data_IF_451472066176
#
_entry.id   IF_451472066176
#
_cell.length_a   1.000
_cell.length_b   1.000
_cell.length_c   1.000
_cell.angle_alpha   90.00
_cell.angle_beta   90.00
_cell.angle_gamma   90.00
#
_symmetry.space_group_name_H-M   'P 1'
#
loop_
_entity.id
_entity.type
_entity.pdbx_description
1 polymer ?
#
# COMPACT_ATOMS: atom_id res chain seq x y z
N UNK A 1 -16.87 -38.59 -9.77
CA UNK A 1 -15.73 -38.31 -8.86
C UNK A 1 -15.95 -36.37 -8.90
N UNK A 2 -16.67 -35.60 -8.37
CA UNK A 2 -16.52 -33.62 -8.51
C UNK A 2 -15.14 -33.27 -7.70
N UNK A 3 -15.00 -32.99 -9.01
CA UNK A 3 -13.35 -32.44 -8.40
C UNK A 3 -13.85 -31.08 -7.51
N UNK A 4 -12.95 -31.27 -6.20
CA UNK A 4 -13.23 -29.99 -5.01
C UNK A 4 -13.40 -28.75 -6.09
N UNK A 5 -13.59 -27.98 -5.72
CA UNK A 5 -13.54 -26.58 -6.26
C UNK A 5 -12.95 -26.06 -5.33
N UNK A 6 -11.84 -25.03 -6.42
CA UNK A 6 -10.78 -24.72 -5.38
C UNK A 6 -11.17 -23.22 -4.39
N UNK A 7 -10.66 -23.30 -3.39
CA UNK A 7 -11.62 -22.13 -2.34
C UNK A 7 -10.52 -20.76 -2.49
N UNK A 8 -11.26 -19.81 -2.69
CA UNK A 8 -10.34 -18.12 -2.53
C UNK A 8 -11.53 -17.71 -1.32
N UNK A 9 -10.07 -16.89 -0.39
CA UNK A 9 -10.78 -15.92 0.06
C UNK A 9 -9.87 -14.53 -0.08
N UNK A 10 -11.23 -13.68 -0.41
CA UNK A 10 -10.76 -12.35 -1.51
C UNK A 10 -11.45 -11.28 -0.46
N UNK A 11 -9.97 -10.73 -0.42
CA UNK A 11 -10.33 -9.51 0.00
C UNK A 11 -11.43 -8.00 -0.04
N UNK A 12 -12.35 -7.60 -0.06
CA UNK A 12 -13.27 -7.18 0.14
C UNK A 12 -13.28 -5.72 0.79
N UNK A 13 -12.65 -4.42 -0.27
CA UNK A 13 -12.93 -3.13 0.21
C UNK A 13 -14.52 -2.55 -0.38
N UNK A 14 -15.26 -2.99 -0.41
CA UNK A 14 -16.37 -2.09 -0.80
C UNK A 14 -15.97 -1.50 -2.02
N UNK A 15 -14.84 -1.18 -2.63
CA UNK A 15 -14.71 -0.74 -4.22
C UNK A 15 -14.82 -1.76 -5.49
N UNK A 16 -14.88 -0.85 -6.53
CA UNK A 16 -15.18 -1.73 -7.78
C UNK A 16 -14.19 -2.53 -8.34
N UNK A 17 -12.96 -2.28 -8.06
CA UNK A 17 -12.20 -3.43 -7.97
C UNK A 17 -12.27 -5.14 -6.99
N UNK A 18 -12.32 -4.98 -5.91
CA UNK A 18 -12.62 -6.15 -5.19
C UNK A 18 -13.94 -7.01 -5.49
N UNK A 19 -14.60 -5.90 -5.85
CA UNK A 19 -16.67 -6.25 -6.84
C UNK A 19 -16.05 -7.12 -7.54
N UNK A 20 -15.33 -6.77 -8.65
CA UNK A 20 -14.77 -7.16 -9.94
C UNK A 20 -14.12 -8.69 -9.94
N UNK A 21 -13.01 -8.23 -9.31
CA UNK A 21 -12.20 -9.62 -8.79
C UNK A 21 -13.09 -10.53 -7.89
N UNK A 22 -14.28 -10.65 -7.54
CA UNK A 22 -14.76 -11.40 -6.93
C UNK A 22 -15.76 -12.07 -7.87
N UNK A 23 -16.27 -11.55 -9.14
CA UNK A 23 -16.68 -11.69 -9.79
C UNK A 23 -16.13 -12.77 -10.88
N UNK A 24 -15.19 -12.08 -11.06
CA UNK A 24 -14.22 -12.72 -11.85
C UNK A 24 -13.36 -14.17 -11.14
N UNK A 25 -13.32 -14.65 -10.59
CA UNK A 25 -12.55 -15.64 -9.76
C UNK A 25 -13.65 -16.68 -9.78
N UNK A 26 -15.26 -16.25 -9.42
CA UNK A 26 -16.25 -17.01 -8.97
C UNK A 26 -16.42 -17.63 -10.87
N UNK A 27 -16.54 -16.67 -11.79
CA UNK A 27 -16.39 -17.06 -13.72
C UNK A 27 -15.67 -18.16 -13.84
N UNK A 28 -14.17 -18.13 -12.76
CA UNK A 28 -13.15 -18.91 -13.26
C UNK A 28 -13.22 -20.18 -12.46
N UNK A 29 -14.32 -20.23 -11.62
CA UNK A 29 -15.22 -21.83 -11.25
C UNK A 29 -14.82 -21.90 -10.07
N UNK A 30 -14.21 -20.51 -9.08
CA UNK A 30 -13.43 -20.67 -8.06
C UNK A 30 -14.96 -20.59 -6.94
N UNK A 31 -14.71 -21.19 -5.24
CA UNK A 31 -15.44 -21.10 -4.68
C UNK A 31 -15.21 -19.96 -3.86
N UNK A 32 -15.40 -19.07 -4.02
CA UNK A 32 -15.15 -17.35 -3.59
C UNK A 32 -15.96 -17.36 -2.03
N UNK A 33 -15.23 -16.94 -1.44
CA UNK A 33 -15.59 -16.46 0.41
C UNK A 33 -14.95 -14.75 0.45
N UNK A 34 -15.74 -13.81 0.77
CA UNK A 34 -15.25 -12.67 0.45
C UNK A 34 -15.01 -12.31 2.10
N UNK A 35 -14.01 -11.42 2.29
CA UNK A 35 -13.73 -10.91 3.93
C UNK A 35 -13.49 -9.13 4.06
N UNK A 36 -14.04 -8.53 4.47
CA UNK A 36 -13.48 -7.31 4.77
C UNK A 36 -12.81 -6.88 6.36
N UNK A 37 -11.69 -6.18 6.01
CA UNK A 37 -11.06 -6.47 7.25
C UNK A 37 -11.47 -5.03 8.08
N UNK A 38 -11.86 -5.00 9.28
CA UNK A 38 -12.11 -3.77 9.91
C UNK A 38 -10.51 -3.36 10.14
N UNK A 39 -10.44 -2.42 10.13
CA UNK A 39 -9.20 -1.75 10.50
C UNK A 39 -9.25 -0.12 11.50
N UNK A 40 -10.32 0.15 11.86
CA UNK A 40 -10.12 1.17 12.59
C UNK A 40 -10.39 1.04 13.62
N UNK A 41 -9.97 2.24 14.95
CA UNK A 41 -10.14 1.96 16.27
C UNK A 41 -11.49 2.40 16.47
N UNK A 42 -12.07 0.79 17.45
CA UNK A 42 -13.73 1.84 18.09
C UNK A 42 -13.86 2.94 18.30
N UNK A 43 -12.85 4.03 18.61
CA UNK A 43 -13.46 5.16 19.43
C UNK A 43 -13.33 6.25 18.29
N UNK A 44 -13.27 6.12 16.94
CA UNK A 44 -13.20 6.91 15.91
C UNK A 44 -14.56 7.33 15.39
N UNK A 45 -15.94 7.36 15.61
CA UNK A 45 -16.88 7.47 15.02
C UNK A 45 -16.61 8.64 14.11
N UNK A 46 -16.35 9.79 14.86
CA UNK A 46 -16.16 11.17 13.82
C UNK A 46 -14.83 11.16 12.94
N UNK A 47 -14.43 9.80 12.50
CA UNK A 47 -13.51 9.58 11.28
C UNK A 47 -13.84 8.37 9.79
N UNK A 48 -15.20 8.55 10.40
CA UNK A 48 -15.83 7.07 9.59
C UNK A 48 -16.00 7.81 8.29
N UNK A 49 -16.29 8.98 7.89
CA UNK A 49 -17.24 9.37 6.51
C UNK A 49 -16.51 9.04 5.79
N UNK A 50 -14.76 9.14 5.46
CA UNK A 50 -14.35 9.28 4.11
C UNK A 50 -14.03 8.29 3.50
N UNK A 51 -13.31 7.39 3.71
CA UNK A 51 -12.07 6.35 2.53
C UNK A 51 -12.74 4.72 2.89
N UNK A 52 -12.28 4.02 2.07
CA UNK A 52 -12.29 2.58 1.91
C UNK A 52 -12.31 1.52 2.89
N UNK A 53 -12.35 1.80 4.14
CA UNK A 53 -12.31 1.14 5.21
C UNK A 53 -13.44 1.67 6.71
N UNK A 54 -14.39 1.76 5.83
CA UNK A 54 -15.59 2.50 6.59
C UNK A 54 -16.55 1.73 6.99
N UNK A 55 -17.49 2.19 7.59
CA UNK A 55 -19.02 1.33 7.86
C UNK A 55 -19.58 1.22 6.95
N UNK A 56 -19.74 1.94 6.07
CA UNK A 56 -20.25 2.34 4.59
C UNK A 56 -20.01 1.14 3.65
N UNK A 57 -18.16 1.00 3.56
CA UNK A 57 -17.37 0.33 2.58
C UNK A 57 -17.70 -1.28 3.06
N UNK A 58 -17.98 -1.40 4.59
CA UNK A 58 -18.61 -3.04 4.94
C UNK A 58 -19.83 -3.38 4.24
N UNK A 59 -21.01 -2.08 4.51
CA UNK A 59 -21.88 -2.58 3.22
C UNK A 59 -21.60 -2.27 2.13
N UNK A 60 -20.76 -1.82 1.62
CA UNK A 60 -21.25 -1.61 0.19
C UNK A 60 -20.65 -2.92 -0.09
N UNK A 61 -19.03 -3.46 0.40
CA UNK A 61 -18.45 -5.09 -0.05
C UNK A 61 -19.65 -6.31 0.63
N UNK A 62 -20.82 -5.91 1.55
CA UNK A 62 -21.64 -7.12 1.82
C UNK A 62 -22.64 -7.50 1.16
N UNK A 63 -23.23 -5.82 0.11
CA UNK A 63 -24.38 -5.39 -0.90
C UNK A 63 -23.51 -6.33 -1.93
N UNK A 64 -22.55 -6.48 -2.54
CA UNK A 64 -21.50 -7.12 -3.74
C UNK A 64 -21.88 -8.21 -3.34
N UNK A 65 -21.48 -9.01 -2.04
CA UNK A 65 -20.91 -10.17 -2.37
C UNK A 65 -22.56 -10.65 -2.40
N UNK A 66 -23.77 -10.22 -1.87
CA UNK A 66 -24.92 -10.66 -1.72
C UNK A 66 -25.49 -10.97 -2.71
N UNK A 67 -24.80 -9.98 -3.72
CA UNK A 67 -25.56 -9.79 -5.57
C UNK A 67 -24.85 -10.84 -6.28
N UNK A 68 -23.46 -10.93 -5.72
CA UNK A 68 -22.68 -12.17 -6.44
C UNK A 68 -22.95 -13.76 -5.93
N UNK A 69 -23.71 -13.71 -4.59
CA UNK A 69 -24.09 -14.86 -4.26
C UNK A 69 -22.85 -15.52 -3.48
N UNK A 70 -21.80 -15.20 -2.93
CA UNK A 70 -20.59 -14.96 -1.89
C UNK A 70 -20.82 -14.71 -0.66
N UNK A 71 -20.40 -15.87 0.16
CA UNK A 71 -20.93 -15.75 1.47
C UNK A 71 -19.46 -13.97 1.84
N UNK A 72 -20.03 -13.46 2.31
CA UNK A 72 -19.06 -12.48 3.20
C UNK A 72 -18.76 -12.82 4.96
N UNK A 73 -17.84 -12.57 5.24
CA UNK A 73 -17.63 -12.17 6.62
C UNK A 73 -16.91 -10.73 7.10
N UNK A 74 -17.19 -10.25 8.20
CA UNK A 74 -15.99 -8.89 8.90
C UNK A 74 -15.23 -9.62 9.64
N UNK A 75 -13.77 -9.67 9.64
CA UNK A 75 -12.73 -9.72 10.49
C UNK A 75 -12.11 -7.98 11.39
N UNK A 76 -12.14 -8.59 12.26
CA UNK A 76 -11.34 -7.53 13.07
C UNK A 76 -10.08 -7.64 13.17
N UNK A 77 -9.51 -6.37 12.12
CA UNK A 77 -7.85 -6.27 12.45
C UNK A 77 -7.24 -4.91 13.21
N UNK A 78 -8.29 -4.26 13.78
CA UNK A 78 -7.24 -3.11 13.93
C UNK A 78 -6.14 -2.95 14.89
N UNK A 79 -6.10 -3.94 15.87
CA UNK A 79 -5.16 -3.91 16.68
C UNK A 79 -3.32 -4.10 15.67
N UNK A 80 -3.62 -5.42 15.13
CA UNK A 80 -2.56 -5.56 14.04
C UNK A 80 -2.15 -4.58 12.72
N UNK A 81 -3.68 -3.93 12.47
CA UNK A 81 -3.11 -3.03 11.81
C UNK A 81 -2.36 -1.73 12.33
N UNK A 82 -2.92 -1.44 13.89
CA UNK A 82 -1.82 -0.64 14.50
C UNK A 82 -0.66 -0.47 14.48
N UNK A 83 -0.50 -2.11 15.27
CA UNK A 83 0.95 -2.59 15.71
C UNK A 83 1.90 -2.64 14.16
N UNK A 84 1.60 -3.61 13.16
CA UNK A 84 1.92 -3.75 11.47
C UNK A 84 2.06 -2.42 10.89
N UNK A 85 1.17 -1.27 10.78
CA UNK A 85 1.35 -0.35 9.68
C UNK A 85 1.05 0.89 10.42
N UNK A 86 -0.09 1.29 11.19
CA UNK A 86 0.51 2.53 11.83
C UNK A 86 1.61 2.73 12.73
N UNK A 87 1.88 1.94 13.60
CA UNK A 87 3.36 2.33 14.62
C UNK A 87 4.39 2.10 13.88
N UNK A 88 4.67 1.07 12.83
CA UNK A 88 5.65 1.11 11.82
C UNK A 88 5.67 2.44 11.04
N UNK A 89 4.73 3.16 10.32
CA UNK A 89 4.49 4.75 9.82
C UNK A 89 4.94 5.61 10.78
N UNK A 90 4.33 5.68 11.77
CA UNK A 90 5.23 6.81 13.11
C UNK A 90 6.54 6.39 13.24
N UNK A 91 7.04 5.52 13.97
CA UNK A 91 8.69 5.23 13.90
C UNK A 91 9.70 5.64 12.91
N UNK A 92 9.00 5.09 11.72
CA UNK A 92 10.20 5.46 10.35
C UNK A 92 10.06 7.06 10.34
N UNK A 93 8.92 7.27 10.73
CA UNK A 93 9.44 9.38 10.81
C UNK A 93 10.07 9.64 11.42
N UNK A 94 9.82 9.09 12.84
CA UNK A 94 10.44 9.84 13.32
C UNK A 94 12.04 9.26 13.84
N UNK A 95 12.83 8.41 13.22
CA UNK A 95 13.58 8.03 12.27
C UNK A 95 14.40 8.81 11.00
N UNK A 96 13.18 9.51 10.84
CA UNK A 96 14.18 10.56 9.60
C UNK A 96 13.60 9.71 8.29
N UNK A 97 13.00 8.93 8.23
CA UNK A 97 12.75 8.03 7.28
C UNK A 97 11.57 8.07 6.69
N UNK A 98 11.28 8.06 5.25
CA UNK A 98 9.88 8.07 4.52
C UNK A 98 9.12 6.24 4.07
N UNK A 99 8.25 6.18 5.58
CA UNK A 99 7.77 4.86 5.21
C UNK A 99 7.26 4.62 4.21
N UNK A 100 6.58 3.18 3.41
CA UNK A 100 5.66 3.28 2.84
C UNK A 100 4.47 2.04 3.44
N UNK A 101 3.25 2.34 3.92
CA UNK A 101 2.52 1.65 4.68
C UNK A 101 1.66 0.79 4.34
N UNK A 102 1.50 0.94 2.68
CA UNK A 102 0.71 0.13 1.88
C UNK A 102 1.17 -1.03 1.78
N UNK A 103 2.99 -0.69 1.44
CA UNK A 103 3.42 -2.63 1.19
C UNK A 103 3.57 -3.15 2.57
N UNK A 104 3.52 -2.90 3.55
CA UNK A 104 3.88 -3.45 5.04
C UNK A 104 2.20 -4.18 5.05
N UNK A 105 1.53 -3.11 4.42
CA UNK A 105 -0.43 -3.84 4.97
C UNK A 105 -0.18 -4.88 3.82
N UNK A 106 0.44 -5.33 2.87
CA UNK A 106 0.20 -5.70 1.68
C UNK A 106 0.74 -7.08 2.17
N UNK A 107 1.90 -7.28 3.03
CA UNK A 107 3.40 -8.26 3.58
C UNK A 107 2.92 -9.01 4.59
N UNK A 108 1.92 -8.34 5.39
CA UNK A 108 2.02 -8.78 7.18
C UNK A 108 0.35 -8.78 7.31
N UNK A 109 -0.86 -7.98 6.78
CA UNK A 109 -2.38 -8.02 6.94
C UNK A 109 -2.31 -8.79 5.47
N UNK A 110 -2.74 -8.32 4.80
CA UNK A 110 -3.31 -9.30 3.51
C UNK A 110 -2.71 -10.40 2.72
N UNK A 111 -1.76 -10.54 2.49
CA UNK A 111 -1.18 -11.83 2.89
C UNK A 111 -0.85 -12.26 3.53
N UNK A 112 -0.07 -12.03 4.99
CA UNK A 112 0.24 -12.56 6.06
C UNK A 112 -1.31 -12.68 7.19
N UNK A 113 -1.54 -12.02 8.19
CA UNK A 113 -2.08 -12.38 8.79
C UNK A 113 -4.00 -13.07 8.52
N UNK A 114 -4.08 -12.67 7.44
CA UNK A 114 -5.60 -13.18 6.62
C UNK A 114 -5.30 -14.39 6.11
N UNK A 115 -4.09 -14.83 6.22
CA UNK A 115 -3.35 -16.53 5.59
C UNK A 115 -4.12 -16.99 6.71
N UNK A 116 -4.24 -16.68 7.77
CA UNK A 116 -4.26 -18.06 9.01
C UNK A 116 -5.93 -18.07 9.20
N UNK A 117 -6.66 -17.07 8.72
CA UNK A 117 -8.32 -17.28 8.25
C UNK A 117 -8.45 -17.87 6.86
N UNK A 118 -7.53 -17.54 6.37
CA UNK A 118 -8.03 -18.27 4.67
C UNK A 118 -7.81 -20.16 5.28
N UNK A 119 -6.79 -20.48 5.53
CA UNK A 119 -6.74 -21.86 5.67
C UNK A 119 -7.22 -22.49 7.26
N UNK A 120 -7.74 -21.62 7.60
CA UNK A 120 -8.95 -22.32 8.52
C UNK A 120 -10.37 -22.57 7.82
N UNK A 121 -10.46 -21.57 7.31
CA UNK A 121 -12.17 -21.54 5.72
C UNK A 121 -11.57 -22.64 5.12
N UNK A 122 -10.49 -23.68 4.70
CA UNK A 122 -10.12 -24.69 3.82
C UNK A 122 -10.09 -23.92 2.70
N UNK A 123 -9.74 -22.55 2.59
CA UNK A 123 -9.03 -21.79 1.45
C UNK A 123 -7.55 -21.67 0.60
N UNK A 124 -7.68 -22.84 -0.83
CA UNK A 124 -6.73 -23.03 -1.21
C UNK A 124 -5.57 -21.62 -1.10
N UNK A 125 -6.08 -20.37 -1.89
CA UNK A 125 -5.81 -18.92 -1.94
C UNK A 125 -6.70 -17.79 -1.18
N UNK A 126 -5.28 -16.44 -1.31
CA UNK A 126 -6.27 -15.38 -0.92
C UNK A 126 -5.76 -14.82 -2.31
N UNK A 127 -7.01 -13.77 -2.27
CA UNK A 127 -7.23 -12.64 -3.64
C UNK A 127 -7.11 -11.27 -2.98
N UNK A 128 -6.89 -10.17 -3.71
CA UNK A 128 -7.13 -9.49 -3.50
C UNK A 128 -7.10 -8.12 -5.11
N UNK A 129 -8.35 -6.98 -5.31
CA UNK A 129 -8.43 -6.64 -6.01
C UNK A 129 -6.96 -5.99 -7.03
N UNK A 130 -5.91 -6.34 -6.77
CA UNK A 130 -4.26 -5.11 -7.23
C UNK A 130 -4.05 -6.00 -8.29
N UNK A 131 -3.81 -4.88 -9.12
CA UNK A 131 -3.04 -4.59 -10.36
C UNK A 131 -2.19 -5.18 -10.43
N UNK A 132 -1.74 -6.51 -10.46
CA UNK A 132 -0.38 -6.99 -10.97
C UNK A 132 -0.78 -8.18 -10.91
N UNK A 133 0.31 -9.15 -12.02
CA UNK A 133 -0.38 -10.80 -12.39
C UNK A 133 0.80 -11.32 -11.24
N UNK A 134 0.28 -12.66 -10.73
CA UNK A 134 0.68 -13.48 -9.98
C UNK A 134 0.61 -14.64 -11.13
N UNK A 135 1.65 -15.64 -11.65
CA UNK A 135 2.16 -16.43 -12.17
C UNK A 135 2.42 -17.84 -11.37
N UNK A 136 1.47 -18.21 -11.77
CA UNK A 136 2.24 -19.57 -10.89
C UNK A 136 2.56 -21.09 -11.68
N UNK A 137 3.83 -21.17 -11.16
CA UNK A 137 4.85 -22.68 -11.95
C UNK A 137 4.83 -23.65 -11.38
N UNK A 138 4.87 -24.63 -11.72
CA UNK A 138 5.38 -26.03 -10.93
C UNK A 138 6.35 -25.31 -9.67
N UNK A 139 7.17 -25.08 -9.56
CA UNK A 139 8.80 -25.34 -8.39
C UNK A 139 8.14 -23.29 -7.35
N UNK A 140 7.27 -22.33 -8.41
CA UNK A 140 6.95 -21.45 -7.78
C UNK A 140 6.50 -20.25 -8.31
N UNK A 141 5.71 -18.98 -7.49
CA UNK A 141 4.92 -18.20 -8.22
C UNK A 141 5.83 -16.86 -8.96
N UNK A 142 5.85 -16.22 -9.89
CA UNK A 142 6.28 -14.90 -10.50
C UNK A 142 5.37 -13.87 -10.16
N UNK A 143 5.92 -12.66 -9.56
CA UNK A 143 4.85 -11.06 -9.60
C UNK A 143 5.25 -10.55 -10.71
N UNK A 144 4.20 -9.90 -11.60
CA UNK A 144 5.07 -9.24 -12.82
C UNK A 144 3.97 -7.89 -12.69
N UNK A 145 4.47 -7.00 -13.90
CA UNK A 145 3.37 -5.67 -13.62
C UNK A 145 2.31 -6.06 -14.14
N UNK A 146 1.31 -5.01 -14.08
CA UNK A 146 0.13 -5.59 -14.25
C UNK A 146 -0.33 -4.73 -15.39
N UNK A 147 -0.83 -5.26 -16.79
CA UNK A 147 -1.13 -4.71 -17.87
C UNK A 147 -1.22 -3.00 -18.13
N UNK A 148 -2.09 -2.34 -17.15
CA UNK A 148 -2.32 -0.99 -17.53
C UNK A 148 -1.28 -0.30 -15.90
N UNK A 149 -0.33 0.41 -17.00
CA UNK A 149 1.12 1.00 -16.54
C UNK A 149 0.37 2.14 -15.55
N UNK A 150 -0.56 2.57 -15.38
CA UNK A 150 -0.95 3.85 -14.82
C UNK A 150 -1.51 3.55 -13.64
N UNK A 151 -1.72 2.02 -13.35
CA UNK A 151 -2.59 1.31 -12.38
C UNK A 151 -1.75 0.67 -11.93
N UNK A 152 -0.53 -0.43 -12.30
CA UNK A 152 -0.08 -1.33 -11.82
C UNK A 152 0.45 -1.25 -10.28
N UNK A 153 0.25 -2.22 -9.75
CA UNK A 153 0.27 -2.38 -8.27
C UNK A 153 1.13 -2.95 -7.73
N UNK A 154 2.54 -3.67 -9.00
CA UNK A 154 3.70 -4.88 -8.72
C UNK A 154 4.36 -4.02 -7.22
N UNK A 155 4.50 -2.66 -8.06
CA UNK A 155 5.48 -1.84 -6.74
C UNK A 155 5.03 -2.12 -5.37
N UNK A 156 3.44 -2.47 -4.97
CA UNK A 156 3.15 -2.74 -3.43
C UNK A 156 3.55 -4.18 -2.86
N UNK A 157 3.66 -5.04 -3.94
CA UNK A 157 3.56 -6.61 -3.59
C UNK A 157 5.08 -6.96 -3.77
N UNK A 158 5.99 -6.54 -3.65
CA UNK A 158 7.53 -6.49 -4.46
C UNK A 158 8.14 -7.72 -3.06
N UNK A 159 7.54 -7.42 -1.65
CA UNK A 159 8.01 -7.77 -0.37
C UNK A 159 7.33 -8.89 -0.29
N UNK A 160 6.14 -9.43 -0.97
CA UNK A 160 5.77 -11.03 -0.68
C UNK A 160 7.07 -12.18 -0.94
N UNK A 161 6.64 -12.59 -0.29
CA UNK A 161 7.95 -14.04 -0.13
C UNK A 161 7.28 -15.30 -0.81
N UNK A 162 7.82 -16.13 -1.74
CA UNK A 162 7.30 -17.24 -2.33
C UNK A 162 6.06 -17.93 -1.69
N UNK A 163 5.85 -18.28 -0.04
CA UNK A 163 5.07 -18.84 1.01
C UNK A 163 3.73 -18.13 0.61
N UNK A 164 3.85 -16.59 0.30
CA UNK A 164 2.60 -15.93 0.17
C UNK A 164 2.73 -15.56 -1.01
N UNK A 165 3.08 -15.64 -2.31
CA UNK A 165 2.79 -15.78 -3.58
C UNK A 165 2.14 -16.96 -4.50
N UNK A 166 2.36 -18.09 -3.69
CA UNK A 166 2.15 -19.46 -4.09
C UNK A 166 0.77 -19.33 -3.89
N UNK A 167 -0.07 -18.64 -2.62
CA UNK A 167 -0.92 -18.72 -2.78
C UNK A 167 -2.12 -17.37 -2.98
N UNK A 168 -1.40 -16.52 -3.16
CA UNK A 168 -1.75 -15.02 -4.00
C UNK A 168 -2.13 -14.87 -5.44
N UNK A 169 -3.41 -14.58 -5.53
CA UNK A 169 -4.03 -14.01 -6.61
C UNK A 169 -4.53 -12.54 -6.71
N UNK A 170 -4.33 -12.26 -7.96
CA UNK A 170 -4.68 -10.70 -8.40
C UNK A 170 -5.55 -10.37 -9.81
N UNK A 171 -6.52 -10.95 -10.05
CA UNK A 171 -7.57 -11.09 -10.80
C UNK A 171 -7.42 -10.17 -11.70
N UNK A 172 -7.20 -8.90 -11.15
CA UNK A 172 -6.82 -7.93 -12.37
C UNK A 172 -6.57 -7.46 -13.27
N UNK A 173 -4.75 -7.90 -12.96
CA UNK A 173 -3.84 -7.75 -13.16
C UNK A 173 -3.39 -7.60 -14.84
N UNK A 174 -4.65 -8.28 -15.75
CA UNK A 174 -4.63 -8.56 -17.46
C UNK A 174 -5.72 -7.29 -17.64
N UNK A 175 -6.23 -6.81 -16.87
CA UNK A 175 -7.40 -5.55 -17.46
C UNK A 175 -6.98 -4.35 -17.20
N UNK A 176 -7.24 -3.53 -17.78
CA UNK A 176 -7.29 -1.60 -17.60
C UNK A 176 -8.71 -1.46 -16.68
N UNK A 177 -8.08 -0.45 -16.10
CA UNK A 177 -9.00 0.09 -15.03
C UNK A 177 -10.67 0.49 -15.77
N UNK A 178 -10.40 1.21 -17.21
CA UNK A 178 -11.84 1.24 -17.86
C UNK A 178 -12.29 0.07 -18.04
N UNK A 179 -11.80 -1.39 -18.47
CA UNK A 179 -12.88 -2.72 -18.76
C UNK A 179 -13.11 -3.05 -17.34
N UNK A 180 -12.42 -2.80 -16.04
CA UNK A 180 -13.00 -3.39 -14.92
C UNK A 180 -14.46 -2.57 -14.60
N UNK A 181 -14.28 -1.28 -15.03
CA UNK A 181 -15.49 -0.07 -14.70
C UNK A 181 -16.91 -0.93 -15.38
N UNK A 182 -16.21 -1.25 -16.72
CA UNK A 182 -17.31 -1.62 -17.77
C UNK A 182 -18.23 -2.84 -17.21
N UNK A 183 -16.96 -4.02 -16.92
CA UNK A 183 -17.71 -4.91 -16.50
C UNK A 183 -18.71 -4.53 -14.88
N UNK A 184 -18.04 -3.68 -13.67
CA UNK A 184 -18.99 -3.43 -12.72
C UNK A 184 -20.20 -2.33 -13.49
N UNK A 185 -20.32 -1.94 -14.75
CA UNK A 185 -21.72 -1.49 -15.07
C UNK A 185 -22.26 -2.61 -15.62
N UNK A 186 -21.45 -3.55 -16.06
CA UNK A 186 -22.81 -4.62 -17.08
C UNK A 186 -23.09 -5.40 -15.67
N UNK A 187 -22.63 -5.56 -14.58
CA UNK A 187 -23.16 -6.14 -13.67
C UNK A 187 -24.47 -5.64 -12.45
N UNK A 188 -24.13 -4.01 -13.18
CA UNK A 188 -25.74 -3.36 -12.19
C UNK A 188 -24.70 -2.73 -10.83
N UNK A 189 -23.52 -2.91 -10.51
CA UNK A 189 -22.81 -2.34 -9.13
C UNK A 189 -22.84 -1.23 -8.97
N UNK A 190 -24.01 -0.83 -7.93
CA UNK A 190 -23.44 0.81 -7.54
C UNK A 190 -22.23 1.53 -7.61
N UNK A 191 -21.11 0.24 -7.53
CA UNK A 191 -19.83 0.98 -7.15
C UNK A 191 -18.98 1.22 -8.21
N UNK A 192 -19.25 1.14 -9.46
CA UNK A 192 -18.76 1.35 -10.71
C UNK A 192 -18.23 2.09 -10.84
N UNK A 193 -18.99 3.38 -10.58
CA UNK A 193 -18.33 4.75 -10.94
C UNK A 193 -17.81 5.58 -9.81
N UNK A 194 -17.41 4.90 -8.05
CA UNK A 194 -16.93 4.73 -7.45
C UNK A 194 -15.73 5.29 -7.30
N UNK A 195 -14.87 6.57 -7.19
CA UNK A 195 -13.24 7.39 -7.11
C UNK A 195 -12.42 6.06 -6.01
N UNK A 196 -11.30 5.69 -6.72
CA UNK A 196 -10.53 5.58 -6.44
C UNK A 196 -9.72 6.04 -4.97
N UNK A 197 -9.48 4.90 -3.95
CA UNK A 197 -8.90 5.32 -2.82
C UNK A 197 -7.24 5.37 -3.64
N UNK A 198 -6.47 6.91 -3.41
CA UNK A 198 -5.66 6.60 -3.98
C UNK A 198 -4.21 7.17 -2.66
N UNK A 199 -5.30 7.57 -1.94
CA UNK A 199 -4.34 8.30 -0.30
C UNK A 199 -4.28 7.05 0.79
N UNK A 200 -2.94 7.30 1.49
CA UNK A 200 -2.80 6.50 2.58
C UNK A 200 -4.31 6.08 3.88
N UNK A 201 -4.82 4.74 3.22
CA UNK A 201 -6.05 4.74 3.99
C UNK A 201 -6.16 5.21 5.49
N UNK A 202 -5.59 5.63 6.15
CA UNK A 202 -6.03 6.01 7.71
C UNK A 202 -5.26 7.41 8.03
N UNK A 203 -4.96 7.73 6.63
CA UNK A 203 -4.25 9.28 6.76
C UNK A 203 -5.07 10.52 6.14
N UNK A 204 -6.39 11.15 7.20
CA UNK A 204 -7.44 11.97 6.74
C UNK A 204 -6.51 13.17 5.63
N UNK A 205 -7.39 13.12 4.66
CA UNK A 205 -7.55 14.39 3.97
C UNK A 205 -5.65 14.71 3.09
N UNK A 206 -5.55 13.42 2.81
CA UNK A 206 -3.75 13.21 2.65
C UNK A 206 -2.71 14.12 3.37
N UNK A 207 -2.97 14.90 4.93
CA UNK A 207 -2.18 15.50 5.73
C UNK A 207 -1.84 14.29 7.01
N UNK A 208 -1.21 13.59 6.23
CA UNK A 208 0.01 13.02 7.19
C UNK A 208 1.03 13.55 8.33
N UNK A 209 0.66 15.00 8.54
CA UNK A 209 0.92 15.71 9.76
C UNK A 209 0.52 15.87 10.86
N UNK A 210 -1.07 16.26 10.46
CA UNK A 210 -2.46 16.42 11.21
C UNK A 210 -2.10 14.92 11.73
N UNK A 211 -2.08 13.90 11.14
CA UNK A 211 -2.07 12.23 11.83
C UNK A 211 -0.89 12.04 13.02
N UNK A 212 0.35 12.44 12.15
CA UNK A 212 1.46 12.05 13.64
C UNK A 212 1.06 13.03 14.39
N UNK A 213 0.70 14.45 14.54
CA UNK A 213 0.82 15.37 15.78
C UNK A 213 -0.73 14.28 16.86
N UNK A 214 -1.55 13.63 16.06
CA UNK A 214 -2.23 12.90 16.95
C UNK A 214 -1.94 11.97 17.63
N UNK A 215 -1.57 11.09 16.84
CA UNK A 215 -0.75 9.97 17.08
C UNK A 215 0.39 9.72 18.40
N UNK A 216 1.28 10.69 17.93
CA UNK A 216 2.68 10.87 18.79
C UNK A 216 2.26 12.00 19.65
N UNK A 217 0.74 12.10 20.45
CA UNK A 217 1.03 12.85 21.46
C UNK A 217 1.73 12.65 22.96
N UNK A 218 2.48 13.30 23.26
CA UNK A 218 3.30 13.00 24.25
C UNK A 218 4.82 12.43 23.78
N UNK A 219 5.22 12.40 22.41
CA UNK A 219 6.39 12.27 22.26
C UNK A 219 7.28 13.45 21.85
N UNK A 220 8.71 14.05 21.74
CA UNK A 220 8.79 15.38 21.87
C UNK A 220 9.23 14.98 20.24
N UNK A 221 8.53 15.94 19.16
CA UNK A 221 9.25 16.38 17.50
C UNK A 221 10.20 16.43 17.80
N UNK A 222 11.06 16.12 16.58
CA UNK A 222 12.93 16.58 16.76
C UNK A 222 12.79 17.84 16.15
N UNK A 223 12.60 19.21 16.85
CA UNK A 223 12.56 20.20 16.26
C UNK A 223 14.53 20.53 16.01
N UNK A 224 14.51 21.66 14.89
CA UNK A 224 15.60 21.76 14.42
C UNK A 224 15.85 22.65 13.69
N UNK A 225 16.69 22.86 12.72
CA UNK A 225 16.71 24.37 11.64
C UNK A 225 17.58 23.58 10.35
N UNK A 226 16.84 23.91 8.91
CA UNK A 226 17.02 23.84 7.98
C UNK A 226 18.31 24.39 7.35
N UNK A 227 19.47 24.13 6.33
CA UNK A 227 20.08 24.18 5.97
C UNK A 227 20.20 24.39 4.18
N UNK A 228 20.98 25.30 3.66
CA UNK A 228 21.35 24.72 2.06
C UNK A 228 22.23 23.61 1.71
N UNK A 229 22.17 23.23 0.54
CA UNK A 229 23.36 22.81 0.00
C UNK A 229 24.52 22.99 0.53
N UNK A 230 24.95 24.33 0.26
CA UNK A 230 26.21 24.83 0.52
C UNK A 230 26.54 25.26 2.28
N UNK A 231 25.34 24.51 2.86
CA UNK A 231 25.33 24.99 4.49
C UNK A 231 25.23 26.46 5.31
N UNK A 232 24.16 27.16 4.63
CA UNK A 232 23.70 28.50 4.83
C UNK A 232 22.54 28.04 5.17
N UNK A 233 22.06 28.82 6.77
CA UNK A 233 21.01 28.51 7.46
C UNK A 233 20.06 29.06 5.97
N UNK A 234 18.40 28.55 6.45
CA UNK A 234 17.38 28.90 5.91
C UNK A 234 16.50 29.77 6.91
N UNK A 235 15.99 28.58 7.88
CA UNK A 235 14.91 28.31 9.01
C UNK A 235 15.18 27.75 9.80
N UNK A 236 13.93 27.65 10.83
CA UNK A 236 14.05 26.59 12.05
C UNK A 236 12.43 25.80 11.33
N UNK A 237 12.58 24.90 12.29
CA UNK A 237 11.45 23.85 11.89
C UNK A 237 11.05 23.24 13.05
N UNK A 238 9.45 22.71 13.48
CA UNK A 238 9.02 22.13 14.67
C UNK A 238 8.83 20.27 14.44
N UNK A 239 9.60 19.64 13.66
CA UNK A 239 9.76 18.47 13.58
C UNK A 239 10.33 17.78 12.24
N UNK A 240 11.48 16.97 12.03
CA UNK A 240 12.08 16.66 10.84
C UNK A 240 10.79 15.75 10.72
N UNK A 241 10.02 15.14 11.17
CA UNK A 241 9.01 13.86 10.64
C UNK A 241 7.46 14.43 9.34
N UNK A 242 8.35 15.78 10.05
CA UNK A 242 6.97 16.74 9.02
C UNK A 242 7.27 17.39 7.79
N UNK A 243 8.67 16.36 7.23
CA UNK A 243 9.39 16.46 5.75
C UNK A 243 9.84 14.94 5.00
N UNK A 244 9.48 15.12 3.85
CA UNK A 244 10.04 13.89 3.30
C UNK A 244 10.48 14.65 2.24
N UNK A 245 11.63 13.34 1.76
CA UNK A 245 12.79 13.95 0.55
C UNK A 245 11.58 13.95 -0.81
N UNK A 246 12.57 14.95 -1.10
CA UNK A 246 11.75 15.69 -2.53
C UNK A 246 10.62 16.06 -2.16
N UNK A 247 10.07 17.00 -1.26
CA UNK A 247 8.97 17.45 -0.98
C UNK A 247 9.11 19.07 -1.05
N UNK A 248 8.54 19.97 -2.28
CA UNK A 248 8.50 20.92 -2.55
C UNK A 248 7.82 21.97 -1.71
N UNK A 249 6.66 21.59 -1.66
CA UNK A 249 5.45 22.35 -1.14
C UNK A 249 5.60 22.27 0.85
N UNK A 250 5.19 23.77 1.36
CA UNK A 250 5.54 24.02 2.59
C UNK A 250 6.61 23.86 3.24
N UNK A 251 7.41 24.10 2.29
CA UNK A 251 8.81 24.66 3.09
C UNK A 251 9.22 26.13 4.31
N UNK A 252 9.60 26.09 5.30
CA UNK A 252 9.45 27.34 5.55
C UNK A 252 10.74 28.15 5.34
N UNK A 253 10.96 29.43 5.40
CA UNK A 253 12.22 30.44 5.17
C UNK A 253 11.77 31.13 3.91
N UNK A 254 10.98 30.69 3.10
CA UNK A 254 10.44 31.22 1.56
C UNK A 254 11.85 31.35 0.91
N UNK A 255 10.84 31.29 -0.85
CA UNK A 255 12.39 31.59 -1.72
C UNK A 255 11.15 31.78 -3.36
N UNK A 256 12.23 32.96 -4.07
CA UNK A 256 11.79 33.01 -4.77
C UNK A 256 12.04 31.92 -6.08
N UNK A 257 12.54 30.67 -5.76
CA UNK A 257 13.09 29.37 -6.59
C UNK A 257 12.82 28.48 -5.77
N UNK A 258 12.09 27.17 -6.95
CA UNK A 258 11.21 26.18 -5.79
C UNK A 258 12.72 25.65 -5.74
N UNK A 259 12.50 24.79 -4.07
CA UNK A 259 13.28 24.78 -3.11
C UNK A 259 12.71 22.92 -2.74
N UNK A 260 13.35 21.95 -2.93
CA UNK A 260 13.00 20.64 -2.58
C UNK A 260 14.09 20.17 -1.05
N UNK A 261 13.06 19.34 -0.25
CA UNK A 261 14.08 18.68 0.68
C UNK A 261 14.64 17.55 0.17
N UNK A 262 16.20 17.43 -0.34
CA UNK A 262 16.81 16.85 -0.46
C UNK A 262 17.50 15.66 0.02
N UNK A 263 17.56 15.81 1.77
CA UNK A 263 17.72 15.15 2.78
C UNK A 263 16.94 15.23 3.99
N UNK A 264 17.19 14.28 5.18
CA UNK A 264 16.57 14.48 6.16
C UNK A 264 17.52 13.61 6.97
N UNK A 265 18.62 14.35 7.72
CA UNK A 265 19.25 13.72 8.54
C UNK A 265 19.34 13.84 10.04
N UNK A 266 18.55 13.05 11.07
CA UNK A 266 18.51 13.15 12.42
C UNK A 266 19.52 12.82 13.63
N UNK A 267 20.83 13.23 12.52
CA UNK A 267 22.20 13.25 13.47
C UNK A 267 23.67 13.91 12.89
N UNK A 268 23.19 14.65 11.53
CA UNK A 268 24.47 15.20 10.48
C UNK A 268 24.55 16.15 9.57
N UNK A 269 23.17 15.93 8.25
CA UNK A 269 23.14 16.70 7.64
C UNK A 269 23.52 16.37 5.96
N UNK A 270 23.40 15.74 5.12
CA UNK A 270 23.29 15.63 3.92
C UNK A 270 23.11 14.19 2.67
N UNK A 271 22.65 14.72 1.95
CA UNK A 271 22.23 13.87 0.66
C UNK A 271 21.41 14.37 -0.75
N UNK A 272 21.81 13.86 -2.07
CA UNK A 272 20.59 14.16 -3.29
C UNK A 272 20.17 13.14 -4.18
N UNK A 273 19.55 11.76 -3.44
CA UNK A 273 19.15 10.50 -4.14
C UNK A 273 18.11 9.82 -3.61
N UNK A 274 17.76 8.75 -3.78
CA UNK A 274 16.60 7.95 -3.55
C UNK A 274 16.39 7.50 -1.75
N UNK A 275 15.63 7.50 -1.08
CA UNK A 275 16.04 7.90 0.32
C UNK A 275 15.96 6.56 1.41
N UNK A 276 16.49 6.93 2.67
CA UNK A 276 16.20 5.93 3.92
C UNK A 276 14.48 5.59 4.34
N UNK A 277 14.00 4.32 3.63
CA UNK A 277 12.94 3.98 4.38
C UNK A 277 11.96 3.94 3.11
N UNK A 278 12.19 3.96 1.72
CA UNK A 278 11.87 4.13 0.35
C UNK A 278 12.13 2.18 0.35
N UNK A 279 11.22 2.00 -0.53
CA UNK A 279 11.15 0.94 -1.19
C UNK A 279 12.21 1.05 -2.53
N UNK A 280 13.06 -0.10 -3.21
CA UNK A 280 13.83 0.08 -4.06
C UNK A 280 13.53 -1.46 -4.91
N UNK A 281 13.02 -1.29 -6.18
CA UNK A 281 12.55 -3.06 -6.63
C UNK A 281 12.78 -3.21 -7.76
N UNK A 282 13.41 -4.15 -8.16
CA UNK A 282 14.20 -4.29 -9.50
C UNK A 282 13.52 -4.96 -10.32
N UNK A 283 13.49 -4.57 -11.50
CA UNK A 283 12.59 -5.43 -12.84
C UNK A 283 13.75 -6.40 -13.44
N UNK A 284 12.85 -7.02 -14.27
CA UNK A 284 13.81 -7.56 -15.73
C UNK A 284 12.49 -7.65 -16.07
N UNK A 285 12.81 -6.35 -17.10
CA UNK A 285 11.22 -6.43 -17.83
C UNK A 285 9.89 -5.93 -17.26
N UNK A 286 9.18 -6.85 -17.09
CA UNK A 286 7.75 -6.65 -16.26
C UNK A 286 7.66 -7.62 -15.01
N UNK A 287 8.87 -8.59 -14.94
CA UNK A 287 9.18 -9.79 -13.61
C UNK A 287 10.22 -8.62 -12.68
N UNK A 288 9.15 -8.89 -11.47
CA UNK A 288 9.34 -8.25 -10.02
C UNK A 288 10.68 -9.20 -9.91
N UNK A 289 11.82 -9.11 -9.82
CA UNK A 289 13.02 -9.76 -9.39
C UNK A 289 13.20 -9.68 -7.66
N UNK A 290 12.87 -8.89 -7.46
CA UNK A 290 12.60 -8.67 -5.72
C UNK A 290 13.16 -7.29 -4.87
N UNK A 291 13.14 -6.70 -3.96
CA UNK A 291 13.28 -5.33 -3.77
C UNK A 291 14.11 -5.45 -2.34
N UNK A 292 13.97 -4.25 -1.24
CA UNK A 292 14.50 -3.88 -0.37
C UNK A 292 14.12 -2.64 0.05
N UNK A 293 14.35 -2.29 1.32
CA UNK A 293 14.10 -1.07 1.66
C UNK A 293 15.88 -0.14 1.52
N UNK A 294 15.68 0.95 1.14
CA UNK A 294 16.74 1.66 1.18
C UNK A 294 16.96 2.00 2.76
N UNK A 295 18.30 1.60 3.31
CA UNK A 295 18.74 1.72 4.84
C UNK A 295 19.78 2.99 5.15
N UNK A 296 20.47 3.39 3.82
CA UNK A 296 20.95 4.72 3.80
C UNK A 296 21.30 5.05 2.38
N UNK A 297 22.10 6.44 2.12
CA UNK A 297 22.50 6.73 0.92
C UNK A 297 23.87 7.12 0.99
N UNK A 298 24.85 7.07 0.14
CA UNK A 298 26.58 7.00 0.47
C UNK A 298 26.62 7.93 -1.13
N UNK A 299 27.09 9.26 -0.95
CA UNK A 299 27.55 10.31 -1.68
C UNK A 299 28.41 9.47 -3.01
N UNK A 300 28.10 9.16 -4.13
CA UNK A 300 29.11 9.04 -4.84
C UNK A 300 30.10 10.03 -5.26
N UNK A 301 31.86 9.82 -5.01
CA UNK A 301 32.11 11.30 -5.31
C UNK A 301 32.42 10.86 -6.73
N UNK A 302 32.26 11.46 -7.81
CA UNK A 302 32.83 12.16 -9.36
C UNK A 302 34.18 11.85 -9.40
N UNK A 303 35.42 11.10 -8.57
CA UNK A 303 36.61 10.59 -8.67
C UNK A 303 36.81 9.85 -9.47
N UNK A 304 36.18 8.89 -9.70
CA UNK A 304 36.69 7.44 -10.63
C UNK A 304 35.69 7.19 -11.61
N UNK A 305 35.58 8.20 -12.82
CA UNK A 305 35.12 7.99 -13.74
C UNK A 305 35.11 6.51 -14.21
N UNK A 306 34.01 5.51 -14.24
CA UNK A 306 33.25 4.49 -14.91
C UNK A 306 33.94 5.01 -16.49
N UNK A 307 35.39 5.40 -17.29
CA UNK A 307 35.11 4.79 -18.04
C UNK A 307 35.06 3.49 -18.87
N UNK A 308 34.20 3.12 -19.55
CA UNK A 308 33.88 1.86 -20.11
C UNK A 308 35.15 1.62 -21.50
N UNK A 309 35.58 0.17 -20.92
CA UNK A 309 36.24 -0.14 -21.86
C UNK A 309 36.14 -0.53 -23.21
#
# INVERSE_FOLDING_TARGET
MNRKKQRVLLGMSGGVDSSVAGYLLREQGYEVIGVTMKVWPQDCISRAEDKCCGPQAVADARAVAHSLGIPHYVVDEADQFERLVIDYFSSEYQAGRTPNPCVMCNEKLKFGNLWSKAAALGCDYIATGHYAIIEHHCNRAVLRKGVDPRKDQSYFLFSLRQTQLRRALTPLGKMSKPQIREIARSLGLKVADKIDSQEICFVPGNDYKVFLRSHLRGNEFHRGEIYDVDGNFIAEHDGIEFFTIGQRKGLPGGSPRPRYVVDLDPKTNRQRAVTPGQAAVIYEGDIVLGGGWICRTEPVRLSEALVPA
#
